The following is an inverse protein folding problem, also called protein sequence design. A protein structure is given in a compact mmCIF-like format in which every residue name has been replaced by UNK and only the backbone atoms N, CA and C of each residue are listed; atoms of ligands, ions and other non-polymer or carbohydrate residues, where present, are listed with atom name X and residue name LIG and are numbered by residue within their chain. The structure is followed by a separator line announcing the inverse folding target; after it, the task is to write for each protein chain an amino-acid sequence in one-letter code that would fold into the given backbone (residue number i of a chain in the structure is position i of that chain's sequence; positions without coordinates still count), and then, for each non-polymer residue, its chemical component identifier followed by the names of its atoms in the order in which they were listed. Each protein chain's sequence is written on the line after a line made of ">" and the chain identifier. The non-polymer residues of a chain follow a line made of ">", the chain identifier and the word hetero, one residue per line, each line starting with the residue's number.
data_IF_615842535290
#
_entry.id   IF_615842535290
#
_cell.length_a   1.000
_cell.length_b   1.000
_cell.length_c   1.000
_cell.angle_alpha   90.00
_cell.angle_beta   90.00
_cell.angle_gamma   90.00
#
_symmetry.space_group_name_H-M   'P 1'
#
loop_
_entity.id
_entity.type
_entity.pdbx_description
1 polymer ?
#
# COMPACT_ATOMS: atom_id res chain seq x y z
N UNK A 1 -0.92 -17.31 -15.19
CA UNK A 1 -0.98 -17.10 -14.01
C UNK A 1 -0.96 -15.45 -14.03
N UNK A 2 -1.85 -14.68 -13.09
CA UNK A 2 -1.92 -13.04 -13.33
C UNK A 2 -1.46 -12.32 -12.32
N UNK A 3 -0.57 -11.90 -12.06
CA UNK A 3 -0.72 -11.24 -10.61
C UNK A 3 -0.80 -9.88 -10.73
N UNK A 4 -1.44 -9.59 -10.27
CA UNK A 4 -1.69 -7.80 -9.62
C UNK A 4 -1.82 -7.45 -8.11
N UNK A 5 -0.77 -6.36 -8.55
CA UNK A 5 0.05 -5.62 -7.35
C UNK A 5 -0.55 -4.18 -7.15
N UNK A 6 -0.79 -4.01 -5.98
CA UNK A 6 -1.23 -2.12 -5.59
C UNK A 6 -0.55 -1.93 -4.47
N UNK A 7 0.27 -1.05 -4.91
CA UNK A 7 1.15 -0.83 -4.03
C UNK A 7 1.01 0.93 -3.61
N UNK A 8 1.33 1.44 -2.59
CA UNK A 8 1.50 2.72 -2.15
C UNK A 8 2.57 3.21 -1.16
N UNK A 9 3.17 4.45 -1.36
CA UNK A 9 4.70 4.62 -0.83
C UNK A 9 4.07 6.10 -0.17
N UNK A 10 4.69 5.96 1.12
CA UNK A 10 4.67 6.94 2.21
C UNK A 10 5.95 7.70 2.77
N UNK A 11 6.04 9.29 2.83
CA UNK A 11 7.39 9.41 3.25
C UNK A 11 8.08 10.25 2.18
N UNK A 12 9.44 10.51 2.33
CA UNK A 12 10.13 11.17 1.10
C UNK A 12 11.25 10.77 1.26
N UNK A 13 12.05 10.13 0.35
CA UNK A 13 12.97 9.63 0.35
C UNK A 13 14.50 10.59 0.09
N UNK A 14 14.31 11.40 1.20
CA UNK A 14 15.27 11.69 1.68
C UNK A 14 15.93 11.90 2.92
N UNK A 15 17.10 11.37 3.11
CA UNK A 15 17.64 11.20 4.67
C UNK A 15 17.98 12.13 5.35
N UNK A 16 18.06 13.23 4.83
CA UNK A 16 18.40 14.44 5.07
C UNK A 16 17.20 15.23 6.46
N UNK A 17 16.14 14.83 5.83
CA UNK A 17 14.72 15.82 6.34
C UNK A 17 14.18 14.16 7.16
N UNK A 18 14.04 13.34 6.63
CA UNK A 18 13.34 12.11 7.05
C UNK A 18 13.80 11.06 7.15
N UNK A 19 13.01 10.46 8.01
CA UNK A 19 13.84 9.06 8.41
C UNK A 19 13.72 7.23 8.18
N UNK A 20 11.88 7.51 8.11
CA UNK A 20 11.14 6.44 7.63
C UNK A 20 10.64 6.74 5.70
N UNK A 21 11.14 5.85 5.14
CA UNK A 21 10.28 5.31 3.84
C UNK A 21 9.05 4.14 3.96
N UNK A 22 8.24 3.84 3.50
CA UNK A 22 7.05 3.39 3.70
C UNK A 22 6.79 2.60 2.45
N UNK A 23 6.60 1.72 2.41
CA UNK A 23 5.73 0.83 1.56
C UNK A 23 4.60 -0.04 1.89
N UNK A 24 3.70 0.11 1.31
CA UNK A 24 2.09 -0.69 1.84
C UNK A 24 1.43 -0.97 0.37
N UNK A 25 0.98 -2.51 0.51
CA UNK A 25 0.35 -2.49 -0.72
C UNK A 25 -0.30 -4.46 -0.34
N UNK A 26 -0.93 -4.65 -1.46
CA UNK A 26 -1.74 -5.77 -2.02
C UNK A 26 -1.20 -6.60 -2.63
N UNK A 27 -1.57 -7.79 -3.17
CA UNK A 27 -1.19 -8.52 -3.89
C UNK A 27 -2.41 -9.47 -4.02
N UNK A 28 -2.77 -9.95 -5.43
CA UNK A 28 -3.99 -10.59 -6.03
C UNK A 28 -3.25 -11.35 -6.84
N UNK A 29 -3.75 -13.01 -7.14
CA UNK A 29 -3.01 -14.05 -8.28
C UNK A 29 -3.71 -14.65 -9.05
N UNK A 30 -4.93 -14.08 -9.04
CA UNK A 30 -5.85 -14.19 -10.36
C UNK A 30 -6.88 -13.31 -10.94
N UNK A 31 -7.26 -13.15 -12.37
CA UNK A 31 -8.50 -12.25 -12.62
C UNK A 31 -9.34 -12.29 -12.02
N UNK A 32 -9.76 -13.34 -11.38
CA UNK A 32 -11.34 -13.68 -10.86
C UNK A 32 -11.15 -13.39 -9.17
N UNK A 33 -10.37 -12.89 -8.65
CA UNK A 33 -10.47 -12.97 -7.60
C UNK A 33 -10.06 -11.31 -7.54
N UNK A 34 -9.18 -11.37 -8.16
CA UNK A 34 -9.30 -9.56 -8.69
C UNK A 34 -10.68 -8.89 -8.73
N UNK A 35 -11.46 -9.15 -9.87
CA UNK A 35 -13.02 -8.85 -10.03
C UNK A 35 -13.87 -8.87 -8.35
N UNK A 36 -14.10 -10.08 -7.96
CA UNK A 36 -14.23 -10.17 -6.73
C UNK A 36 -13.92 -9.11 -5.49
N UNK A 37 -12.67 -9.23 -5.66
CA UNK A 37 -11.73 -7.85 -4.23
C UNK A 37 -12.34 -6.52 -4.54
N UNK A 38 -12.58 -5.97 -6.18
CA UNK A 38 -13.21 -4.97 -6.41
C UNK A 38 -13.98 -4.68 -6.14
N UNK A 39 -15.24 -5.50 -6.55
CA UNK A 39 -16.60 -5.35 -6.13
C UNK A 39 -17.15 -5.39 -4.50
N UNK A 40 -16.38 -6.03 -3.75
CA UNK A 40 -16.20 -6.59 -2.00
C UNK A 40 -15.46 -5.19 -1.52
N UNK A 41 -14.86 -4.43 -1.88
CA UNK A 41 -14.29 -3.28 -1.86
C UNK A 41 -14.89 -2.20 -2.14
N UNK A 42 -15.44 -1.76 -3.48
CA UNK A 42 -16.76 -1.13 -3.71
C UNK A 42 -17.83 -0.76 -3.28
N UNK A 43 -18.60 -2.61 -3.00
CA UNK A 43 -19.22 -2.35 -1.56
C UNK A 43 -19.25 -1.76 0.01
N UNK A 44 -18.23 -2.32 0.36
CA UNK A 44 -17.35 -1.90 1.48
C UNK A 44 -17.47 0.07 1.78
N UNK A 45 -16.78 0.54 0.65
CA UNK A 45 -16.86 1.89 0.61
C UNK A 45 -18.15 2.22 0.56
N UNK A 46 -19.23 2.32 -0.79
CA UNK A 46 -20.92 2.41 -0.36
C UNK A 46 -21.08 2.18 0.70
N UNK A 47 -20.96 1.58 1.24
CA UNK A 47 -21.54 1.41 2.84
C UNK A 47 -21.22 2.38 3.40
N UNK A 48 -19.81 2.54 3.99
CA UNK A 48 -19.60 3.75 4.69
C UNK A 48 -19.59 4.75 4.16
N UNK A 49 -19.84 5.30 2.42
CA UNK A 49 -19.87 6.40 2.63
C UNK A 49 -21.60 6.69 2.71
N UNK A 50 -22.65 5.68 3.08
CA UNK A 50 -24.00 5.79 3.59
C UNK A 50 -23.66 6.29 4.98
N UNK A 51 -23.18 5.62 6.08
CA UNK A 51 -23.02 5.39 6.97
C UNK A 51 -21.98 6.88 7.66
N UNK A 52 -21.61 7.56 7.05
CA UNK A 52 -20.53 8.68 7.35
C UNK A 52 -20.99 9.49 6.82
N UNK A 53 -21.98 9.55 5.60
CA UNK A 53 -22.86 10.76 4.75
C UNK A 53 -21.86 11.75 3.78
N UNK A 54 -21.32 11.07 3.81
CA UNK A 54 -20.01 11.27 2.52
C UNK A 54 -20.16 11.55 1.36
N UNK A 55 -20.32 12.67 0.93
CA UNK A 55 -20.72 13.10 -0.11
C UNK A 55 -19.79 12.32 -1.41
N UNK A 56 -20.50 12.35 -3.28
CA UNK A 56 -19.86 11.50 -4.18
C UNK A 56 -18.32 12.12 -4.61
N UNK A 57 -18.58 12.81 -4.27
CA UNK A 57 -16.76 13.92 -4.79
C UNK A 57 -15.80 13.74 -3.65
N UNK A 58 -16.20 13.69 -2.36
CA UNK A 58 -15.63 13.20 -1.32
C UNK A 58 -14.67 12.11 -1.09
N UNK A 59 -13.22 11.88 -1.34
CA UNK A 59 -12.69 10.67 -0.99
C UNK A 59 -13.16 10.08 0.30
N UNK A 60 -13.16 8.65 0.30
CA UNK A 60 -13.14 8.03 1.23
C UNK A 60 -11.68 7.51 2.20
N UNK A 61 -10.96 8.48 2.39
CA UNK A 61 -9.60 8.42 3.45
C UNK A 61 -9.52 8.21 4.84
N UNK A 62 -8.99 7.40 5.35
CA UNK A 62 -9.20 7.31 6.47
C UNK A 62 -8.96 8.71 7.69
N UNK A 63 -8.42 9.94 7.00
CA UNK A 63 -8.76 11.31 7.68
C UNK A 63 -10.52 11.52 7.94
N UNK A 64 -10.78 11.24 7.03
CA UNK A 64 -11.87 11.69 6.83
C UNK A 64 -13.65 10.80 6.99
N UNK A 65 -13.18 9.33 7.71
CA UNK A 65 -13.72 8.58 8.67
C UNK A 65 -13.93 7.99 9.70
N UNK A 66 -15.22 7.82 10.42
CA UNK A 66 -14.81 7.71 11.66
C UNK A 66 -13.80 6.16 11.82
N UNK A 67 -13.19 5.96 13.15
CA UNK A 67 -12.74 4.51 13.68
C UNK A 67 -13.48 3.12 13.27
N UNK A 68 -14.60 2.98 13.81
CA UNK A 68 -15.70 1.83 12.87
C UNK A 68 -15.43 1.86 11.67
N UNK A 69 -15.62 2.53 10.63
CA UNK A 69 -15.76 2.91 9.51
C UNK A 69 -14.18 2.36 8.77
N UNK A 70 -13.01 2.95 9.43
CA UNK A 70 -11.53 2.19 9.18
C UNK A 70 -11.61 0.78 9.52
N UNK A 71 -11.55 0.40 10.65
CA UNK A 71 -11.89 -1.25 10.93
C UNK A 71 -12.59 -2.03 10.19
N UNK A 72 -13.73 -1.40 9.70
CA UNK A 72 -14.82 -2.20 8.59
C UNK A 72 -14.37 -2.47 7.05
N UNK A 73 -13.17 -1.29 6.72
CA UNK A 73 -12.67 -1.52 5.37
C UNK A 73 -11.45 -2.26 5.15
N UNK A 74 -10.19 -2.21 6.64
CA UNK A 74 -9.59 -2.86 7.07
C UNK A 74 -9.90 -4.42 7.10
N UNK A 75 -10.78 -4.94 7.71
CA UNK A 75 -11.57 -6.34 7.57
C UNK A 75 -11.82 -6.69 6.47
N UNK A 76 -11.98 -5.74 5.55
CA UNK A 76 -13.15 -6.16 3.60
C UNK A 76 -11.60 -7.04 2.97
N UNK A 77 -10.19 -6.65 3.54
CA UNK A 77 -9.37 -6.48 3.14
C UNK A 77 -8.34 -8.17 4.29
N UNK A 78 -8.59 -8.43 4.86
CA UNK A 78 -8.24 -9.47 5.76
C UNK A 78 -7.55 -10.77 4.63
N UNK A 79 -8.40 -11.13 3.88
CA UNK A 79 -8.49 -12.23 3.21
C UNK A 79 -7.40 -12.19 1.75
N UNK A 80 -6.63 -10.72 1.78
CA UNK A 80 -6.05 -10.53 1.17
C UNK A 80 -4.30 -10.97 0.98
N UNK A 81 -3.35 -11.33 0.66
CA UNK A 81 -2.18 -11.15 1.04
C UNK A 81 -1.41 -9.13 1.15
N UNK A 82 -1.41 -9.03 2.01
CA UNK A 82 -0.61 -8.05 2.18
C UNK A 82 0.67 -8.16 2.05
N UNK A 83 1.67 -6.78 1.84
CA UNK A 83 2.93 -6.18 1.83
C UNK A 83 3.44 -4.97 2.32
N UNK A 84 4.48 -5.40 3.31
CA UNK A 84 4.58 -4.47 3.53
C UNK A 84 6.80 -3.91 3.85
N UNK A 85 6.55 -2.73 3.62
CA UNK A 85 8.62 -2.75 3.63
C UNK A 85 8.52 -0.79 4.43
N UNK A 86 9.37 -1.30 5.51
CA UNK A 86 10.21 0.02 6.01
C UNK A 86 11.68 0.07 5.75
N UNK A 87 11.98 1.22 5.18
CA UNK A 87 13.04 1.82 5.06
C UNK A 87 13.74 2.50 6.11
N UNK A 88 14.45 2.44 7.14
CA UNK A 88 15.08 3.35 7.88
C UNK A 88 16.42 4.05 7.18
N UNK A 89 15.91 5.09 6.53
CA UNK A 89 16.96 6.38 5.88
C UNK A 89 18.21 6.21 6.55
N UNK A 90 18.39 6.85 7.55
CA UNK A 90 20.03 6.57 8.44
C UNK A 90 20.50 5.44 7.89
N UNK A 91 20.30 4.37 7.54
CA UNK A 91 21.10 3.04 7.75
C UNK A 91 21.49 2.98 5.91
N UNK A 92 20.87 3.72 5.10
CA UNK A 92 21.24 3.45 3.86
C UNK A 92 22.35 4.28 3.31
N UNK A 93 22.94 3.42 2.43
CA UNK A 93 24.52 4.56 2.20
C UNK A 93 24.22 5.34 1.43
N UNK A 94 25.13 6.59 1.96
CA UNK A 94 24.84 7.62 1.32
C UNK A 94 24.77 7.76 -0.03
N UNK A 95 25.92 6.72 -0.72
CA UNK A 95 25.64 6.78 -2.01
C UNK A 95 24.51 6.80 -3.26
N UNK A 96 23.47 6.15 -2.21
CA UNK A 96 21.90 5.88 -2.98
C UNK A 96 21.33 7.25 -3.07
N UNK A 97 21.62 8.15 -2.29
CA UNK A 97 21.28 9.83 -2.35
C UNK A 97 21.84 10.28 -3.47
N UNK A 98 22.97 10.40 -3.99
CA UNK A 98 23.78 11.30 -4.84
C UNK A 98 23.35 11.04 -5.79
N UNK A 99 21.90 10.92 -6.13
CA UNK A 99 21.94 10.97 -8.37
C UNK A 99 20.57 10.58 -8.00
N UNK A 100 19.28 10.52 -8.83
CA UNK A 100 18.16 10.22 -8.90
C UNK A 100 17.82 8.69 -9.27
N UNK A 101 18.79 7.95 -10.28
CA UNK A 101 19.02 7.03 -10.73
C UNK A 101 19.33 6.06 -9.72
N UNK A 102 19.61 6.55 -8.64
CA UNK A 102 20.88 5.49 -8.03
C UNK A 102 19.20 5.04 -6.72
N UNK A 103 18.88 6.87 -6.74
CA UNK A 103 17.47 6.44 -5.13
C UNK A 103 16.11 5.62 -6.10
N UNK A 104 16.45 5.78 -7.48
CA UNK A 104 15.31 4.83 -7.94
C UNK A 104 15.44 3.35 -7.83
N UNK A 105 16.37 3.30 -7.91
CA UNK A 105 16.96 1.89 -8.22
C UNK A 105 16.78 0.80 -7.23
N UNK A 106 17.23 1.88 -5.65
CA UNK A 106 17.12 1.18 -4.41
C UNK A 106 15.81 1.14 -3.81
N UNK A 107 14.72 2.11 -4.49
CA UNK A 107 13.51 1.56 -4.22
C UNK A 107 13.01 0.72 -5.03
N UNK A 108 13.38 0.37 -6.24
CA UNK A 108 12.37 -0.79 -6.70
C UNK A 108 13.62 -1.65 -6.00
N UNK A 109 14.53 -1.73 -5.81
CA UNK A 109 14.95 -3.46 -5.41
C UNK A 109 14.14 -3.50 -3.84
N UNK A 110 14.31 -2.52 -3.03
CA UNK A 110 13.59 -2.95 -1.82
C UNK A 110 11.94 -3.11 -2.03
N UNK A 111 11.04 -2.44 -3.16
CA UNK A 111 9.95 -3.11 -3.22
C UNK A 111 9.59 -4.50 -3.94
N UNK A 112 10.83 -4.74 -4.60
CA UNK A 112 10.78 -6.16 -4.71
C UNK A 112 11.05 -7.43 -4.29
N UNK A 113 11.80 -6.76 -3.24
CA UNK A 113 12.04 -7.81 -1.80
C UNK A 113 10.81 -7.83 -1.44
N UNK A 114 9.98 -6.88 -0.97
CA UNK A 114 9.14 -6.67 -0.09
C UNK A 114 7.97 -7.27 -0.36
N UNK A 115 7.81 -7.35 -1.82
CA UNK A 115 6.79 -7.97 -2.49
C UNK A 115 7.07 -9.78 -2.52
N UNK A 116 8.56 -10.22 -2.86
CA UNK A 116 8.60 -11.66 -2.77
C UNK A 116 8.90 -12.28 -1.20
N UNK A 117 9.56 -11.05 0.11
CA UNK A 117 9.57 -11.66 0.81
C UNK A 117 7.99 -12.43 1.47
N UNK A 118 6.92 -11.14 1.39
CA UNK A 118 5.64 -11.50 1.71
C UNK A 118 5.20 -12.62 1.26
N UNK A 119 5.70 -12.81 -0.21
CA UNK A 119 5.00 -13.64 -1.09
C UNK A 119 5.09 -15.33 -0.70
N UNK A 120 6.38 -15.57 -0.24
CA UNK A 120 7.07 -17.00 0.03
C UNK A 120 7.26 -17.82 -1.37
N UNK A 121 7.78 -17.50 -2.43
CA UNK A 121 7.51 -17.68 -3.28
C UNK A 121 8.78 -18.75 -3.94
N UNK A 122 8.30 -19.85 -3.04
CA UNK A 122 9.33 -21.10 -3.04
C UNK A 122 10.61 -20.56 -3.24
#
# INVERSE_FOLDING_TARGET
>A
MNIYVYSDESGVFDKNHNEFFVYGGIVIFTTKNHEDWKRKYKKAEQTIRKIEKLDKDTEVKATNISNKSKNKLFRSLNKIEKFGGIIYQPKVLDNIFENKKSKQRYLDYIFKICVNANLKIL
#
